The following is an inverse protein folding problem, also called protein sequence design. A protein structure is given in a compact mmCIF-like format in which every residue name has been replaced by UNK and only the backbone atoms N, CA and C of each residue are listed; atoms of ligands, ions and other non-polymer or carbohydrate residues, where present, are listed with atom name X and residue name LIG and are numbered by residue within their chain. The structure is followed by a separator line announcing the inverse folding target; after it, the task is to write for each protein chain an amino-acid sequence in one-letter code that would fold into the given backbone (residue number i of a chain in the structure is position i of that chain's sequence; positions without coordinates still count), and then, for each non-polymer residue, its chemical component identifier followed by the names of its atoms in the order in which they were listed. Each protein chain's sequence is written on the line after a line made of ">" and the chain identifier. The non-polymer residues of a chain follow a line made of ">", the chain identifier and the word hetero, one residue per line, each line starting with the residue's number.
data_IF_748938082202
#
_entry.id   IF_748938082202
#
_cell.length_a   1.000
_cell.length_b   1.000
_cell.length_c   1.000
_cell.angle_alpha   90.00
_cell.angle_beta   90.00
_cell.angle_gamma   90.00
#
_symmetry.space_group_name_H-M   'P 1'
#
loop_
_entity.id
_entity.type
_entity.pdbx_description
1 polymer ?
#
# COMPACT_ATOMS: atom_id res chain seq x y z
N UNK A 1 5.07 -18.90 11.94
CA UNK A 1 3.89 -18.53 10.67
C UNK A 1 2.99 -18.18 10.50
N UNK A 2 3.28 -16.81 10.20
CA UNK A 2 2.30 -15.88 9.65
C UNK A 2 3.27 -14.64 9.38
N UNK A 3 4.18 -14.46 9.34
CA UNK A 3 5.14 -13.18 8.84
C UNK A 3 4.52 -12.98 7.29
N UNK A 4 4.91 -13.89 6.11
CA UNK A 4 4.40 -13.77 5.22
C UNK A 4 3.31 -13.10 4.90
N UNK A 5 2.49 -13.37 5.42
CA UNK A 5 0.68 -13.81 5.45
C UNK A 5 -0.15 -12.17 5.25
N UNK A 6 0.80 -11.65 6.59
CA UNK A 6 0.51 -10.23 7.02
C UNK A 6 0.72 -9.20 5.67
N UNK A 7 2.04 -9.54 5.04
CA UNK A 7 2.84 -8.61 4.32
C UNK A 7 1.96 -8.35 2.91
N UNK A 8 1.76 -9.93 2.85
CA UNK A 8 0.67 -10.72 1.42
C UNK A 8 -0.44 -9.75 1.20
N UNK A 9 -1.23 -10.13 2.17
CA UNK A 9 -2.48 -9.56 2.50
C UNK A 9 -2.52 -8.05 2.66
N UNK A 10 -1.47 -7.39 3.21
CA UNK A 10 -1.56 -5.40 2.82
C UNK A 10 -1.45 -5.55 1.50
N UNK A 11 -0.66 -6.28 1.17
CA UNK A 11 -0.37 -5.58 -0.84
C UNK A 11 -1.87 -6.18 -1.16
N UNK A 12 -2.31 -6.75 -1.51
CA UNK A 12 -3.85 -7.19 -1.78
C UNK A 12 -4.95 -6.26 -1.17
N UNK A 13 -5.05 -5.48 -0.36
CA UNK A 13 -5.66 -4.73 0.43
C UNK A 13 -5.79 -3.35 0.19
N UNK A 14 -4.29 -3.35 -0.66
CA UNK A 14 -3.54 -1.67 -0.91
C UNK A 14 -4.11 -1.55 -2.23
N UNK A 15 -3.77 -2.56 -2.99
CA UNK A 15 -4.13 -2.33 -4.78
C UNK A 15 -5.90 -1.52 -4.41
N UNK A 16 -6.71 -2.11 -4.16
CA UNK A 16 -8.19 -1.47 -4.46
C UNK A 16 -8.27 -0.17 -3.74
N UNK A 17 -7.28 0.30 -2.82
CA UNK A 17 -7.42 1.56 -2.08
C UNK A 17 -6.64 2.62 -3.12
N UNK A 18 -5.42 1.96 -3.50
CA UNK A 18 -4.69 2.44 -4.92
C UNK A 18 -4.83 2.89 -6.21
N UNK A 19 -5.94 2.00 -6.56
CA UNK A 19 -6.93 1.84 -7.63
C UNK A 19 -7.70 3.12 -7.53
N UNK A 20 -8.76 3.40 -6.58
CA UNK A 20 -9.82 4.17 -5.90
C UNK A 20 -9.00 5.41 -6.00
N UNK A 21 -7.95 5.99 -5.03
CA UNK A 21 -7.56 6.99 -4.86
C UNK A 21 -6.40 7.76 -6.19
N UNK A 22 -6.24 6.64 -7.23
CA UNK A 22 -5.56 7.21 -8.11
C UNK A 22 -6.51 7.71 -9.32
N UNK A 23 -7.99 7.10 -9.38
CA UNK A 23 -9.37 7.11 -9.98
C UNK A 23 -9.91 8.94 -9.89
N UNK A 24 -10.02 8.81 -8.38
CA UNK A 24 -10.37 9.95 -7.70
C UNK A 24 -9.61 11.47 -7.65
N UNK A 25 -8.53 11.06 -7.84
CA UNK A 25 -7.68 12.11 -8.25
C UNK A 25 -6.99 12.51 -9.76
N UNK A 26 -7.49 11.94 -10.42
CA UNK A 26 -6.60 11.78 -12.03
C UNK A 26 -5.64 11.59 -11.94
N UNK A 27 -5.03 10.64 -11.27
CA UNK A 27 -3.53 10.87 -10.92
C UNK A 27 -3.10 9.32 -11.47
N UNK A 28 -2.10 9.48 -12.53
CA UNK A 28 -1.07 7.66 -12.76
C UNK A 28 -1.20 6.89 -11.44
N UNK A 29 -1.15 6.01 -12.10
CA UNK A 29 -1.04 4.84 -11.00
C UNK A 29 0.27 4.65 -10.21
N UNK A 30 1.39 4.89 -11.07
CA UNK A 30 2.15 4.84 -10.40
C UNK A 30 3.00 5.58 -9.57
N UNK A 31 1.87 7.19 -9.31
CA UNK A 31 2.22 8.62 -8.34
C UNK A 31 1.56 8.20 -6.96
N UNK A 32 0.88 7.10 -6.84
CA UNK A 32 0.19 6.99 -5.95
C UNK A 32 0.26 5.43 -5.44
N UNK A 33 0.86 4.18 -6.36
CA UNK A 33 0.88 3.16 -5.77
C UNK A 33 2.42 2.66 -5.55
N UNK A 34 3.63 3.73 -6.09
CA UNK A 34 4.70 3.49 -5.86
C UNK A 34 4.92 3.90 -4.12
N UNK A 35 4.43 5.33 -4.15
CA UNK A 35 4.59 5.76 -2.61
C UNK A 35 3.78 4.65 -1.55
N UNK A 36 2.90 4.06 -1.90
CA UNK A 36 1.70 3.15 -0.78
C UNK A 36 2.76 1.63 -0.88
N UNK A 37 3.10 1.46 -1.63
CA UNK A 37 3.94 0.05 -1.86
C UNK A 37 4.83 -0.31 -0.98
N UNK A 38 6.09 1.59 -1.45
CA UNK A 38 7.52 1.27 -0.60
C UNK A 38 6.98 2.00 0.76
N UNK A 39 5.70 2.32 1.42
CA UNK A 39 5.59 2.85 2.67
C UNK A 39 5.48 1.55 3.53
N UNK A 40 4.59 0.38 2.48
CA UNK A 40 3.67 -0.96 3.13
C UNK A 40 5.30 -1.65 3.37
N UNK A 41 6.23 -1.54 2.42
CA UNK A 41 7.74 -2.51 2.49
C UNK A 41 8.28 -1.96 3.34
N UNK A 42 8.57 -0.60 3.72
CA UNK A 42 9.90 0.20 5.14
C UNK A 42 9.40 -0.21 6.75
N UNK A 43 7.76 0.18 6.47
CA UNK A 43 7.05 -0.50 7.59
C UNK A 43 6.88 -1.54 8.19
N UNK A 44 6.88 -2.82 7.03
CA UNK A 44 6.85 -4.54 7.41
C UNK A 44 8.14 -4.52 8.01
N UNK A 45 9.37 -4.21 7.17
CA UNK A 45 10.88 -4.35 7.22
C UNK A 45 11.28 -4.12 8.17
N UNK A 46 11.76 -2.56 8.74
CA UNK A 46 12.71 -1.64 9.28
C UNK A 46 11.78 -1.38 10.29
N UNK A 47 10.63 -1.17 10.61
CA UNK A 47 10.30 -0.99 12.06
C UNK A 47 9.97 -2.25 12.86
N UNK A 48 10.89 -2.16 14.28
CA UNK A 48 10.75 -3.26 15.54
C UNK A 48 9.58 -3.46 16.04
N UNK A 49 8.72 -4.23 15.58
CA UNK A 49 8.13 -5.32 15.68
C UNK A 49 8.32 -6.31 14.99
N UNK A 50 9.28 -6.50 14.23
CA UNK A 50 8.91 -8.01 13.59
C UNK A 50 9.86 -8.91 13.93
N UNK A 51 9.83 -9.77 13.93
CA UNK A 51 10.47 -11.29 14.57
C UNK A 51 12.01 -11.03 13.88
N UNK A 52 12.45 -10.56 12.50
CA UNK A 52 13.77 -10.87 12.11
C UNK A 52 14.80 -9.57 13.02
N UNK A 53 14.27 -8.34 12.96
CA UNK A 53 14.76 -7.25 13.93
C UNK A 53 14.68 -7.65 15.19
N UNK A 54 13.92 -8.04 16.00
CA UNK A 54 13.54 -8.43 17.52
C UNK A 54 14.56 -9.96 17.74
N UNK A 55 14.70 -10.91 16.40
CA UNK A 55 15.45 -12.22 16.91
C UNK A 55 17.39 -11.04 17.01
N UNK A 56 17.09 -10.20 16.13
CA UNK A 56 18.71 -9.45 15.99
C UNK A 56 18.93 -8.59 17.81
N UNK A 57 18.02 -8.24 17.94
CA UNK A 57 17.74 -7.20 19.09
C UNK A 57 18.17 -7.94 20.43
N UNK A 58 17.58 -9.29 20.57
CA UNK A 58 17.54 -10.61 21.54
C UNK A 58 19.04 -11.11 21.90
N UNK A 59 19.48 -11.01 20.12
CA UNK A 59 21.12 -11.68 20.44
C UNK A 59 21.98 -10.48 20.92
N UNK A 60 21.53 -9.54 20.56
CA UNK A 60 22.67 -8.72 20.47
C UNK A 60 22.61 -8.02 22.13
N UNK A 61 21.29 -8.15 22.87
CA UNK A 61 21.17 -8.02 24.62
C UNK A 61 21.03 -6.21 24.42
N UNK A 62 20.16 -5.89 23.28
CA UNK A 62 20.18 -4.43 23.30
C UNK A 62 18.67 -4.20 23.36
N UNK A 63 18.79 -2.58 23.81
CA UNK A 63 17.20 -2.12 24.58
C UNK A 63 16.23 -1.97 22.97
N UNK A 64 15.38 -2.85 23.21
CA UNK A 64 14.22 -2.60 22.77
C UNK A 64 13.74 -1.09 21.91
N UNK A 65 13.58 -0.21 22.95
CA UNK A 65 12.91 1.04 22.94
C UNK A 65 14.19 1.47 21.88
N UNK A 66 15.29 1.83 21.87
CA UNK A 66 16.12 2.73 21.47
C UNK A 66 16.40 2.25 20.09
N UNK A 67 15.66 0.62 19.71
CA UNK A 67 16.18 0.49 18.80
C UNK A 67 15.06 0.88 17.22
N UNK A 68 13.93 0.65 18.25
CA UNK A 68 12.96 1.42 17.54
C UNK A 68 12.81 2.85 17.45
N UNK A 69 13.40 3.73 18.37
CA UNK A 69 13.54 4.78 18.08
C UNK A 69 14.42 5.10 16.39
N UNK A 70 15.83 4.09 16.74
CA UNK A 70 16.72 4.50 15.66
C UNK A 70 15.81 3.57 14.13
N UNK A 71 15.15 2.61 14.43
CA UNK A 71 14.36 2.10 13.20
C UNK A 71 13.65 3.21 12.99
N UNK A 72 12.30 3.67 13.31
CA UNK A 72 11.67 4.78 12.98
C UNK A 72 12.43 5.78 12.18
N UNK A 73 13.23 6.56 12.96
CA UNK A 73 14.30 7.83 12.19
C UNK A 73 15.07 7.29 11.12
N UNK A 74 15.52 5.51 10.45
CA UNK A 74 15.66 5.62 9.50
C UNK A 74 14.59 4.96 8.64
N UNK A 75 13.45 4.89 9.23
CA UNK A 75 12.02 4.55 7.98
C UNK A 75 11.84 5.52 7.73
N UNK A 76 11.49 7.07 8.14
CA UNK A 76 11.22 8.01 7.69
C UNK A 76 11.57 8.82 6.76
N UNK A 77 12.97 8.62 6.27
CA UNK A 77 14.01 9.01 5.35
C UNK A 77 13.96 7.93 4.06
N UNK A 78 14.08 6.76 4.41
CA UNK A 78 13.55 5.53 3.86
C UNK A 78 12.14 5.78 2.58
N UNK A 79 11.18 5.83 3.36
CA UNK A 79 9.85 6.35 2.68
C UNK A 79 9.70 7.19 2.00
N UNK A 80 10.55 8.38 2.51
CA UNK A 80 10.23 9.65 1.61
C UNK A 80 11.08 9.50 0.35
N UNK A 81 12.46 9.05 0.56
CA UNK A 81 13.22 8.67 -1.09
C UNK A 81 12.89 7.91 -1.81
N UNK A 82 12.49 6.44 -1.53
CA UNK A 82 11.71 5.22 -1.69
C UNK A 82 9.95 5.69 -2.37
N UNK A 83 9.18 6.49 -1.49
CA UNK A 83 7.74 6.43 -1.90
C UNK A 83 7.80 7.92 -2.82
N UNK A 84 7.55 9.13 -2.40
CA UNK A 84 7.94 10.21 -3.24
C UNK A 84 8.55 10.50 -4.38
N UNK A 85 9.94 10.64 -4.06
CA UNK A 85 10.73 10.45 -4.63
C UNK A 85 11.14 10.00 -5.82
N UNK A 86 11.36 8.87 -5.31
CA UNK A 86 10.86 7.47 -6.70
C UNK A 86 10.04 7.69 -7.19
N UNK A 87 8.71 8.07 -6.83
CA UNK A 87 7.80 7.91 -7.54
C UNK A 87 7.67 9.08 -8.79
N UNK A 88 8.39 10.02 -8.36
CA UNK A 88 8.58 11.19 -9.23
C UNK A 88 9.63 10.71 -10.35
N UNK A 89 10.24 9.84 -10.37
CA UNK A 89 10.72 9.52 -10.99
C UNK A 89 10.45 8.36 -11.93
N UNK A 90 10.17 7.26 -11.25
CA UNK A 90 9.38 6.30 -12.05
C UNK A 90 8.49 6.69 -13.10
N UNK A 91 7.59 7.58 -12.55
CA UNK A 91 6.12 8.70 -13.48
C UNK A 91 6.79 8.66 -14.75
N UNK A 92 8.46 9.00 -14.62
CA UNK A 92 8.80 9.59 -16.30
C UNK A 92 9.01 8.91 -16.76
N UNK A 93 9.41 7.79 -16.30
CA UNK A 93 9.96 6.14 -17.27
C UNK A 93 8.42 5.57 -17.07
N UNK A 94 7.66 5.49 -17.10
CA UNK A 94 6.64 4.58 -17.34
C UNK A 94 5.12 5.61 -17.41
N UNK A 95 4.55 6.25 -17.97
CA UNK A 95 3.28 6.80 -18.28
C UNK A 95 2.41 5.74 -18.36
N UNK A 96 1.43 4.72 -17.07
CA UNK A 96 0.71 3.83 -17.40
C UNK A 96 -0.57 4.62 -16.57
N UNK A 97 -1.54 5.25 -17.67
CA UNK A 97 -2.79 5.58 -17.58
C UNK A 97 -3.59 4.99 -16.88
N UNK A 98 -3.92 4.80 -16.05
CA UNK A 98 -4.99 3.38 -15.02
C UNK A 98 -5.97 2.86 -16.02
N UNK A 99 -5.66 1.56 -16.55
CA UNK A 99 -6.28 0.98 -17.68
C UNK A 99 -7.93 0.98 -17.49
N UNK A 100 -8.60 1.78 -17.50
CA UNK A 100 -10.44 1.00 -17.24
C UNK A 100 -10.68 0.43 -16.99
N UNK A 101 -10.20 -0.94 -17.35
CA UNK A 101 -10.87 -2.31 -17.52
C UNK A 101 -10.28 -2.79 -16.48
N UNK A 102 -9.08 -2.66 -15.39
CA UNK A 102 -9.24 -3.42 -14.03
C UNK A 102 -10.04 -2.80 -12.84
N UNK A 103 -10.92 -2.20 -12.96
CA UNK A 103 -12.01 -1.69 -12.10
C UNK A 103 -12.99 -2.92 -11.30
N UNK A 104 -12.64 -2.87 -9.95
CA UNK A 104 -14.16 -3.25 -9.51
C UNK A 104 -15.33 -2.49 -10.02
N UNK A 105 -16.14 -3.02 -10.62
CA UNK A 105 -17.09 -2.65 -11.03
C UNK A 105 -17.99 -1.89 -9.45
N UNK A 106 -18.29 -0.57 -9.37
CA UNK A 106 -19.25 -0.27 -7.72
C UNK A 106 -20.09 -1.47 -7.94
N UNK A 107 -20.49 -1.50 -6.64
CA UNK A 107 -22.11 -2.25 -6.79
C UNK A 107 -23.45 -1.08 -6.63
N UNK A 108 -22.96 -0.25 -6.69
CA UNK A 108 -23.84 1.12 -6.90
C UNK A 108 -23.96 1.31 -8.74
N UNK A 109 -23.27 1.08 -9.22
CA UNK A 109 -23.83 0.65 -11.03
C UNK A 109 -25.07 -0.10 -11.62
N UNK A 110 -25.06 -1.09 -10.43
CA UNK A 110 -26.13 -2.08 -10.43
C UNK A 110 -27.27 -2.04 -9.85
N UNK A 111 -27.39 -0.37 -9.29
CA UNK A 111 -28.58 0.02 -8.80
C UNK A 111 -29.72 0.89 -9.75
N UNK A 112 -29.00 1.13 -11.03
CA UNK A 112 -29.95 1.27 -12.38
C UNK A 112 -30.62 0.46 -13.05
N UNK A 113 -30.40 -1.22 -12.43
CA UNK A 113 -31.09 -2.06 -13.39
C UNK A 113 -31.80 -3.52 -12.42
N UNK A 114 -32.47 -2.61 -11.44
CA UNK A 114 -34.04 -3.25 -10.67
C UNK A 114 -34.90 -3.49 -11.24
N UNK A 115 -35.57 -4.31 -11.85
CA UNK A 115 -36.84 -4.67 -12.23
C UNK A 115 -37.73 -3.37 -11.45
N UNK A 116 -38.74 -2.64 -11.97
CA UNK A 116 -39.63 -1.82 -11.22
C UNK A 116 -40.79 -2.92 -10.57
N UNK A 117 -41.50 -2.68 -9.40
CA UNK A 117 -42.16 -3.09 -8.51
C UNK A 117 -43.47 -3.20 -9.36
N UNK A 118 -43.70 -2.59 -10.47
CA UNK A 118 -44.80 -2.51 -11.31
C UNK A 118 -45.03 -4.18 -12.13
N UNK A 119 -43.91 -4.61 -12.06
CA UNK A 119 -44.21 -6.02 -12.95
C UNK A 119 -44.68 -6.89 -12.04
N UNK A 120 -45.06 -6.92 -11.29
CA UNK A 120 -45.21 -7.93 -10.14
C UNK A 120 -46.93 -7.81 -9.68
N UNK A 121 -47.35 -7.41 -10.29
CA UNK A 121 -49.12 -7.16 -9.74
C UNK A 121 -50.00 -7.27 -11.17
#
# INVERSE_FOLDING_TARGET
>A
IGLPLFFEVGIVLMIPVVLLVAKRGNFSLMRIGIPALAGLSVMHGLIPPHPGPLVAIDSLDANLGVTLALGVLVAIPTVIIAGPVFARYAARWVDIEPPEKMIPQRPSEDLDRRPSFAGTL
#
